data_IF_299155301772
#
_entry.id   IF_299155301772
#
_cell.length_a   1.000
_cell.length_b   1.000
_cell.length_c   1.000
_cell.angle_alpha   90.00
_cell.angle_beta   90.00
_cell.angle_gamma   90.00
#
_symmetry.space_group_name_H-M   'P 1'
#
loop_
_entity.id
_entity.type
_entity.pdbx_description
1 polymer ?
#
# COMPACT_ATOMS: atom_id res chain seq x y z
N UNK A 1 -11.43 -5.70 -6.92
CA UNK A 1 -10.03 -6.22 -7.45
C UNK A 1 -9.41 -5.08 -6.89
N UNK A 2 -8.18 -5.45 -6.00
CA UNK A 2 -7.60 -4.19 -5.03
C UNK A 2 -6.09 -4.16 -5.94
N UNK A 3 -5.46 -2.90 -6.51
CA UNK A 3 -4.43 -2.90 -6.80
C UNK A 3 -3.09 -2.44 -6.25
N UNK A 4 -2.49 -3.49 -5.05
CA UNK A 4 -1.47 -3.39 -4.48
C UNK A 4 -0.35 -2.53 -4.82
N UNK A 5 0.12 -2.35 -6.21
CA UNK A 5 1.05 -1.08 -6.43
C UNK A 5 0.25 -0.28 -6.99
N UNK A 6 -0.79 0.57 -6.58
CA UNK A 6 -1.52 1.73 -6.86
C UNK A 6 -1.71 2.29 -5.38
N UNK A 7 -1.22 1.24 -3.71
CA UNK A 7 -1.51 2.35 -2.69
C UNK A 7 -0.60 3.27 -2.86
N UNK A 8 -1.32 4.68 -2.16
CA UNK A 8 -0.77 5.87 -1.77
C UNK A 8 -0.22 5.53 -0.10
N UNK A 9 -1.05 4.79 0.64
CA UNK A 9 -0.80 4.45 1.56
C UNK A 9 -1.20 2.98 1.85
N UNK A 10 -0.13 2.85 3.46
CA UNK A 10 -0.56 1.30 4.11
C UNK A 10 -0.15 1.64 5.79
N UNK A 11 -0.71 1.78 6.52
CA UNK A 11 -0.84 1.73 7.58
C UNK A 11 -1.33 0.71 8.92
N UNK A 12 -0.88 0.69 9.82
CA UNK A 12 -1.87 -0.35 11.16
C UNK A 12 -2.56 0.73 11.99
N UNK A 13 -3.60 0.61 12.41
CA UNK A 13 -4.41 1.21 13.11
C UNK A 13 -4.91 -0.21 14.15
N UNK A 14 -4.68 0.37 15.94
CA UNK A 14 -5.60 -0.04 16.74
C UNK A 14 -6.73 0.36 17.29
N UNK A 15 -7.46 0.08 16.94
CA UNK A 15 -8.61 0.49 17.39
C UNK A 15 -9.10 0.22 19.14
N UNK A 16 -8.59 1.81 19.38
CA UNK A 16 -8.48 2.43 20.80
C UNK A 16 -9.43 2.04 21.96
N UNK A 17 -11.06 1.32 21.69
CA UNK A 17 -12.06 1.50 22.04
C UNK A 17 -12.62 -0.06 22.24
N UNK A 18 -12.38 -0.49 21.54
CA UNK A 18 -12.73 -2.40 21.68
C UNK A 18 -12.29 -3.24 23.03
N UNK A 19 -13.06 -3.76 23.58
CA UNK A 19 -12.04 -4.77 24.65
C UNK A 19 -11.41 -5.53 24.24
N UNK A 20 -11.55 -5.99 22.88
CA UNK A 20 -10.79 -6.78 22.56
C UNK A 20 -9.95 -5.89 20.85
N UNK A 21 -8.40 -5.25 21.38
CA UNK A 21 -7.81 -5.08 20.95
C UNK A 21 -7.32 -5.30 19.25
N UNK A 22 -8.32 -4.96 18.57
CA UNK A 22 -7.98 -5.17 17.21
C UNK A 22 -7.37 -4.48 16.02
N UNK A 23 -6.33 -4.85 15.55
CA UNK A 23 -5.83 -4.60 14.61
C UNK A 23 -6.47 -4.20 13.71
N UNK A 24 -6.50 -3.19 12.56
CA UNK A 24 -6.75 -2.95 10.90
C UNK A 24 -5.54 -2.22 10.41
N UNK A 25 -5.48 -2.74 9.07
CA UNK A 25 -4.69 -2.48 8.20
C UNK A 25 -5.37 -2.23 7.20
N UNK A 26 -4.97 -0.56 7.16
CA UNK A 26 -5.33 0.27 6.32
C UNK A 26 -5.08 0.39 5.22
N UNK A 27 -5.26 0.36 4.07
CA UNK A 27 -5.14 0.46 2.75
C UNK A 27 -5.58 1.78 1.91
N UNK A 28 -4.87 2.63 1.40
CA UNK A 28 -5.59 3.95 0.76
C UNK A 28 -5.26 3.61 -0.66
N UNK A 29 -6.11 3.33 -1.60
CA UNK A 29 -6.21 3.58 -2.77
C UNK A 29 -7.14 5.09 -3.26
N UNK A 30 -6.63 5.29 -4.50
CA UNK A 30 -7.69 6.48 -5.35
C UNK A 30 -9.11 6.50 -4.75
N UNK A 31 -9.58 6.58 -4.51
CA UNK A 31 -11.36 6.88 -4.27
C UNK A 31 -11.86 6.10 -3.36
N UNK A 32 -10.36 5.39 -2.71
CA UNK A 32 -11.29 4.06 -1.73
C UNK A 32 -10.09 4.28 -0.45
N UNK A 33 -10.83 3.68 0.96
CA UNK A 33 -10.21 3.01 1.80
C UNK A 33 -10.41 1.88 1.70
N UNK A 34 -9.56 1.25 2.15
CA UNK A 34 -10.47 -0.79 2.96
C UNK A 34 -9.35 -0.61 4.22
N UNK A 35 -10.43 -1.85 4.91
CA UNK A 35 -9.71 -2.04 6.04
C UNK A 35 -9.84 -3.69 6.52
N UNK A 36 -8.64 -4.03 6.63
CA UNK A 36 -8.56 -5.23 6.80
C UNK A 36 -8.31 -5.53 8.63
N UNK A 37 -8.74 -7.05 9.20
CA UNK A 37 -8.94 -7.00 10.28
C UNK A 37 -8.19 -8.38 10.71
N UNK A 38 -7.33 -8.97 10.90
CA UNK A 38 -6.89 -10.31 10.96
C UNK A 38 -7.60 -10.96 11.90
N UNK A 39 -8.09 -12.21 11.46
CA UNK A 39 -8.04 -13.10 12.60
C UNK A 39 -7.71 -13.47 13.52
N UNK A 40 -6.41 -13.64 14.17
CA UNK A 40 -5.56 -13.54 14.82
C UNK A 40 -3.72 -12.71 14.39
N UNK A 41 -3.10 -12.34 15.65
CA UNK A 41 -1.80 -11.51 15.39
C UNK A 41 -0.93 -11.85 14.55
N UNK A 42 -0.58 -13.01 14.03
CA UNK A 42 0.35 -14.04 13.60
C UNK A 42 -0.17 -13.93 11.71
N UNK A 43 -1.65 -14.09 11.74
CA UNK A 43 -2.41 -13.77 10.49
C UNK A 43 -1.88 -11.94 10.32
N UNK A 44 -2.36 -11.12 11.11
CA UNK A 44 -2.28 -10.22 10.92
C UNK A 44 -0.77 -9.60 10.32
N UNK A 45 0.43 -9.85 11.00
CA UNK A 45 1.30 -9.53 10.83
C UNK A 45 2.19 -10.07 9.32
N UNK A 46 1.56 -11.22 8.99
CA UNK A 46 1.75 -12.26 7.80
C UNK A 46 1.30 -11.15 6.49
N UNK A 47 0.02 -10.79 6.92
CA UNK A 47 -0.58 -10.23 5.56
C UNK A 47 0.04 -8.62 5.87
N UNK A 48 0.53 -8.06 6.68
CA UNK A 48 1.00 -6.53 6.60
C UNK A 48 2.26 -7.36 6.07
N UNK A 49 3.07 -7.74 6.03
CA UNK A 49 4.56 -7.95 5.06
C UNK A 49 4.08 -8.20 3.77
N UNK A 50 3.28 -9.30 3.28
CA UNK A 50 3.02 -9.75 2.18
C UNK A 50 2.12 -8.84 1.35
N UNK A 51 1.34 -7.90 1.75
CA UNK A 51 0.81 -6.47 1.47
C UNK A 51 1.72 -5.46 1.22
N UNK A 52 2.55 -5.15 2.19
CA UNK A 52 3.68 -4.35 2.02
C UNK A 52 4.53 -4.46 0.96
N UNK A 53 5.09 -6.03 0.88
CA UNK A 53 5.79 -6.58 0.08
C UNK A 53 5.30 -6.21 -1.52
N UNK A 54 4.43 -6.81 -1.58
CA UNK A 54 3.54 -6.84 -2.72
C UNK A 54 3.15 -5.07 -3.49
N UNK A 55 3.17 -4.30 -2.93
CA UNK A 55 2.18 -2.95 -3.17
C UNK A 55 3.69 -1.84 -3.16
N UNK A 56 5.06 -2.61 -3.46
CA UNK A 56 6.00 -1.85 -4.28
C UNK A 56 7.09 -1.34 -3.50
N UNK A 57 7.73 -2.00 -2.18
CA UNK A 57 8.45 -1.15 -1.19
C UNK A 57 9.85 -1.64 -0.83
N UNK A 58 10.05 -3.17 -1.83
CA UNK A 58 10.60 -4.20 -1.64
C UNK A 58 12.26 -4.17 -2.40
N UNK A 59 12.00 -3.12 -3.40
CA UNK A 59 13.11 -3.61 -4.27
C UNK A 59 13.44 -2.44 -5.62
N UNK A 60 14.70 -2.66 -6.03
CA UNK A 60 15.03 -1.26 -7.30
C UNK A 60 14.85 -1.58 -8.62
N UNK A 61 14.39 -2.45 -8.64
CA UNK A 61 14.09 -2.71 -9.67
C UNK A 61 12.87 -1.82 -10.22
N UNK A 62 12.55 -1.71 -11.95
CA UNK A 62 11.16 -0.71 -11.96
C UNK A 62 9.71 -1.92 -12.09
N UNK A 63 10.19 -3.22 -12.03
CA UNK A 63 8.87 -4.61 -12.42
C UNK A 63 8.43 -4.36 -10.45
N UNK A 64 9.43 -4.08 -9.55
CA UNK A 64 9.31 -3.99 -8.22
C UNK A 64 8.82 -2.71 -7.75
N UNK A 65 8.71 -1.42 -8.28
CA UNK A 65 8.30 -0.36 -7.92
C UNK A 65 6.68 0.05 -7.98
N UNK A 66 5.85 0.48 -6.67
CA UNK A 66 5.22 1.01 -6.68
C UNK A 66 4.38 1.99 -8.72
N UNK A 67 3.25 1.84 -8.84
CA UNK A 67 2.89 2.59 -9.91
C UNK A 67 1.73 3.72 -9.79
N UNK A 68 1.73 4.85 -10.52
CA UNK A 68 1.55 5.98 -10.80
C UNK A 68 -0.17 5.74 -10.87
N UNK A 69 -0.91 6.39 -10.71
CA UNK A 69 -2.70 6.56 -12.03
C UNK A 69 -2.53 6.03 -13.05
N UNK A 70 -1.56 6.18 -13.84
CA UNK A 70 -1.04 6.05 -15.19
C UNK A 70 -1.14 4.33 -15.45
N UNK A 71 -0.85 4.11 -14.64
CA UNK A 71 0.01 2.23 -14.01
C UNK A 71 1.40 3.10 -14.92
N UNK A 72 1.93 3.92 -14.70
CA UNK A 72 3.66 3.87 -14.85
C UNK A 72 4.15 3.72 -13.28
N UNK A 73 5.46 3.46 -13.46
CA UNK A 73 6.48 3.53 -12.47
C UNK A 73 6.58 4.59 -11.70
N UNK A 74 6.25 4.56 -10.35
CA UNK A 74 6.94 5.96 -10.08
C UNK A 74 7.94 7.15 -10.21
N UNK A 75 8.95 6.73 -10.47
CA UNK A 75 10.12 7.08 -10.53
C UNK A 75 10.50 7.46 -12.02
N UNK A 76 9.39 6.64 -13.30
CA UNK A 76 9.06 7.10 -14.47
C UNK A 76 8.49 8.18 -14.45
N UNK A 77 7.33 7.85 -14.40
CA UNK A 77 6.06 9.31 -13.71
C UNK A 77 6.84 10.32 -13.52
N UNK A 78 7.48 10.72 -12.69
CA UNK A 78 8.51 11.71 -12.20
C UNK A 78 9.07 11.94 -13.12
N UNK A 79 10.36 11.25 -13.47
CA UNK A 79 10.91 11.80 -14.80
C UNK A 79 10.24 12.98 -15.96
N UNK A 80 9.44 11.58 -16.21
CA UNK A 80 8.62 12.34 -17.18
C UNK A 80 7.57 13.84 -17.22
N UNK A 81 7.46 14.00 -15.71
CA UNK A 81 7.18 15.77 -15.40
C UNK A 81 7.91 16.60 -15.36
N UNK A 82 9.58 15.69 -14.63
CA UNK A 82 10.34 16.77 -14.70
C UNK A 82 10.64 17.26 -15.93
N UNK A 83 10.88 16.28 -17.12
CA UNK A 83 11.40 16.34 -18.60
C UNK A 83 10.43 17.58 -19.08
N UNK A 84 8.91 17.26 -19.17
CA UNK A 84 8.15 18.11 -19.53
C UNK A 84 7.70 19.46 -18.63
N UNK A 85 7.88 19.59 -17.75
CA UNK A 85 7.24 20.76 -17.05
C UNK A 85 8.94 21.98 -16.96
N UNK A 86 9.69 21.80 -18.22
CA UNK A 86 10.69 22.60 -18.65
C UNK A 86 10.87 22.75 -19.67
#
# INVERSE_FOLDING_TARGET
MVHLRRLQEISVVSAAETPDKKEHLVLVETGRTLYLQGEGRLDFAAWNAAIGGAAGGGGTGLQEQQMSRGDIPIIVDACISFVTQH
#
